data_IF_401091356421
#
_entry.id   IF_401091356421
#
_cell.length_a   1.000
_cell.length_b   1.000
_cell.length_c   1.000
_cell.angle_alpha   90.00
_cell.angle_beta   90.00
_cell.angle_gamma   90.00
#
_symmetry.space_group_name_H-M   'P 1'
#
loop_
_entity.id
_entity.type
_entity.pdbx_description
1 polymer ?
#
# COMPACT_ATOMS: atom_id res chain seq x y z
N UNK A 1 -2.82 20.21 -7.14
CA UNK A 1 -2.77 19.83 -8.37
C UNK A 1 -2.19 18.01 -8.46
N UNK A 2 -3.13 17.56 -8.82
CA UNK A 2 -2.30 15.99 -9.23
C UNK A 2 -1.68 16.11 -10.05
N UNK A 3 -0.77 15.18 -10.66
CA UNK A 3 -0.22 14.90 -11.60
C UNK A 3 1.58 15.74 -12.21
N UNK A 4 1.38 16.91 -11.27
CA UNK A 4 2.85 17.71 -11.64
C UNK A 4 3.90 16.76 -11.07
N UNK A 5 5.27 16.84 -11.85
CA UNK A 5 6.36 15.92 -11.63
C UNK A 5 6.72 15.79 -10.07
N UNK A 6 6.35 17.42 -9.41
CA UNK A 6 6.87 17.74 -8.13
C UNK A 6 5.84 17.46 -7.19
N UNK A 7 4.41 16.52 -7.60
CA UNK A 7 3.40 16.24 -6.28
C UNK A 7 3.73 14.86 -5.93
N UNK A 8 4.38 14.60 -6.37
CA UNK A 8 5.15 12.73 -5.75
C UNK A 8 6.27 13.50 -4.33
N UNK A 9 6.80 14.54 -4.54
CA UNK A 9 8.28 14.79 -4.06
C UNK A 9 7.43 15.44 -2.66
N UNK A 10 5.92 16.39 -2.33
CA UNK A 10 5.35 16.52 -1.56
C UNK A 10 4.75 15.85 -0.57
N UNK A 11 4.08 14.63 -0.76
CA UNK A 11 3.70 13.92 -0.07
C UNK A 11 5.01 12.90 0.74
N UNK A 12 5.65 12.69 0.24
CA UNK A 12 7.24 12.14 0.72
C UNK A 12 8.11 12.85 1.73
N UNK A 13 8.06 14.01 1.18
CA UNK A 13 8.85 15.25 2.29
C UNK A 13 7.94 14.99 3.23
N UNK A 14 6.51 15.52 3.44
CA UNK A 14 6.14 15.76 4.45
C UNK A 14 5.82 14.43 5.56
N UNK A 15 5.98 12.92 4.57
CA UNK A 15 6.15 12.19 5.85
C UNK A 15 7.63 11.79 6.25
N UNK A 16 8.28 12.61 5.50
CA UNK A 16 10.32 12.34 6.22
C UNK A 16 10.03 13.37 7.24
N UNK A 17 9.26 14.68 7.30
CA UNK A 17 9.32 15.84 8.24
C UNK A 17 8.46 14.72 10.14
N UNK A 18 7.11 14.50 9.06
CA UNK A 18 6.96 13.29 9.99
C UNK A 18 7.18 12.60 11.29
N UNK A 19 8.07 11.79 10.49
CA UNK A 19 8.81 10.74 10.67
C UNK A 19 9.77 11.13 11.22
N UNK A 20 10.80 11.86 11.33
CA UNK A 20 11.61 13.20 11.80
C UNK A 20 11.17 13.71 13.38
N UNK A 21 10.01 14.06 13.68
CA UNK A 21 9.28 14.75 14.75
C UNK A 21 8.91 13.89 15.31
N UNK A 22 9.05 12.92 15.51
CA UNK A 22 8.46 11.63 16.70
C UNK A 22 9.46 10.49 17.06
N UNK A 23 9.63 11.33 18.50
CA UNK A 23 10.44 10.15 19.47
C UNK A 23 10.24 9.50 20.38
N UNK A 24 8.53 9.03 20.36
CA UNK A 24 7.96 7.59 21.06
C UNK A 24 7.71 6.73 20.28
N UNK A 25 8.31 6.22 19.09
CA UNK A 25 8.01 5.73 18.05
C UNK A 25 9.18 4.56 17.92
N UNK A 26 9.12 3.50 17.53
CA UNK A 26 9.91 2.78 17.39
C UNK A 26 10.60 2.49 16.17
N UNK A 27 11.60 2.49 15.97
CA UNK A 27 12.75 3.00 14.99
C UNK A 27 12.26 2.19 13.57
N UNK A 28 11.81 0.99 13.46
CA UNK A 28 11.22 0.22 12.32
C UNK A 28 9.58 0.75 11.81
N UNK A 29 9.08 1.47 12.79
CA UNK A 29 8.07 2.41 12.34
C UNK A 29 8.38 3.81 11.69
N UNK A 30 9.26 4.36 12.03
CA UNK A 30 10.30 5.34 11.74
C UNK A 30 10.62 4.93 10.45
N UNK A 31 11.59 3.92 10.00
CA UNK A 31 12.27 3.47 8.62
C UNK A 31 11.53 3.29 8.06
N UNK A 32 10.38 2.54 8.30
CA UNK A 32 9.27 1.91 7.12
C UNK A 32 8.63 3.32 6.94
N UNK A 33 8.06 4.55 7.52
CA UNK A 33 7.16 5.60 6.98
C UNK A 33 8.14 6.45 5.88
N UNK A 34 9.14 6.49 6.27
CA UNK A 34 10.29 7.28 5.09
C UNK A 34 10.80 6.52 4.38
N UNK A 35 10.75 5.01 4.08
CA UNK A 35 11.05 4.22 2.66
C UNK A 35 10.36 3.60 2.26
N UNK A 36 8.86 3.28 2.79
CA UNK A 36 8.14 2.04 2.22
C UNK A 36 7.02 2.68 1.58
N UNK A 37 6.66 3.80 1.24
CA UNK A 37 6.01 4.59 0.95
C UNK A 37 6.21 5.64 -0.23
N UNK A 38 5.51 4.30 -1.64
CA UNK A 38 5.72 5.24 -3.08
C UNK A 38 4.80 6.06 -3.40
N UNK A 39 4.87 6.76 -3.33
CA UNK A 39 3.86 8.12 -3.78
C UNK A 39 2.39 7.79 -2.44
N UNK A 40 1.41 7.12 -3.35
CA UNK A 40 -0.15 6.96 -2.10
C UNK A 40 0.46 5.53 -1.46
N UNK A 41 1.05 4.71 -2.25
CA UNK A 41 0.96 3.42 -1.71
C UNK A 41 2.28 2.63 -0.55
N UNK A 42 1.65 2.01 0.44
CA UNK A 42 2.93 1.52 1.51
C UNK A 42 2.65 0.25 1.67
N UNK A 43 3.73 -0.67 0.89
CA UNK A 43 3.82 -2.12 1.04
C UNK A 43 4.40 -2.48 2.34
N UNK A 44 4.10 -3.28 3.72
CA UNK A 44 4.96 -3.69 4.61
C UNK A 44 4.79 -5.06 4.75
N UNK A 45 5.90 -5.43 5.19
CA UNK A 45 6.06 -7.00 5.47
C UNK A 45 6.00 -7.14 6.72
N UNK A 46 5.62 -8.18 7.88
CA UNK A 46 5.64 -8.42 9.18
C UNK A 46 6.18 -9.78 9.59
N UNK A 47 7.18 -10.16 10.40
CA UNK A 47 6.92 -11.54 10.59
C UNK A 47 6.38 -12.09 11.35
N UNK A 48 5.26 -12.34 11.31
CA UNK A 48 4.10 -13.61 11.86
C UNK A 48 3.15 -12.42 12.42
N UNK A 49 2.25 -13.18 12.72
CA UNK A 49 0.80 -12.26 13.11
C UNK A 49 1.07 -11.70 14.28
N UNK A 50 1.85 -12.58 15.56
CA UNK A 50 2.05 -11.48 16.60
C UNK A 50 2.58 -9.64 16.14
N UNK A 51 3.96 -9.71 15.43
CA UNK A 51 4.29 -8.73 14.99
C UNK A 51 3.46 -8.00 14.80
N UNK A 52 2.70 -8.69 13.87
CA UNK A 52 1.89 -7.95 12.97
C UNK A 52 0.58 -6.41 13.71
N UNK A 53 0.47 -7.52 14.78
CA UNK A 53 -1.09 -6.90 15.58
C UNK A 53 -0.11 -5.90 17.23
N UNK A 54 1.49 -6.15 16.92
CA UNK A 54 1.94 -5.96 18.17
C UNK A 54 1.72 -4.05 17.69
N UNK A 55 0.93 -3.04 18.89
CA UNK A 55 0.67 -1.68 18.53
C UNK A 55 1.94 -0.92 18.08
N UNK A 56 3.03 -1.59 18.50
CA UNK A 56 4.58 -0.79 18.21
C UNK A 56 4.98 -0.87 16.94
N UNK A 57 4.34 -1.83 16.43
CA UNK A 57 4.72 -2.12 14.68
C UNK A 57 3.48 -1.32 14.00
N UNK A 58 2.41 -1.36 14.29
CA UNK A 58 1.55 0.05 14.10
C UNK A 58 1.79 0.75 13.41
N UNK A 59 2.53 1.08 12.04
CA UNK A 59 2.66 1.91 10.99
C UNK A 59 1.93 3.21 11.05
N UNK A 60 0.76 3.08 10.81
CA UNK A 60 -0.24 4.16 10.85
C UNK A 60 -0.53 4.87 11.76
N UNK A 61 0.14 4.74 13.14
CA UNK A 61 -0.08 5.74 14.56
C UNK A 61 1.06 6.96 14.43
N UNK A 62 1.58 6.66 12.70
CA UNK A 62 2.86 8.04 12.84
C UNK A 62 2.14 8.85 11.67
N UNK A 63 1.86 8.68 10.89
CA UNK A 63 1.47 9.41 9.65
C UNK A 63 -0.46 9.99 10.26
N UNK A 64 -1.62 9.27 11.00
CA UNK A 64 -2.53 9.44 11.71
C UNK A 64 -1.76 10.88 12.54
N UNK A 65 -1.12 10.57 13.45
CA UNK A 65 -1.03 11.53 14.77
C UNK A 65 -0.88 13.09 13.88
N UNK A 66 -0.15 13.24 12.85
CA UNK A 66 0.17 14.36 12.09
C UNK A 66 -1.41 14.78 11.01
N UNK A 67 -2.33 13.64 11.23
CA UNK A 67 -3.88 14.56 10.49
C UNK A 67 -3.50 13.91 9.03
N UNK A 68 -2.41 12.50 8.61
CA UNK A 68 -2.66 11.36 7.62
C UNK A 68 -3.13 10.03 7.40
N UNK A 69 -4.29 10.39 7.53
CA UNK A 69 -5.28 9.16 6.72
C UNK A 69 -5.03 7.92 6.03
N UNK A 70 -4.81 7.02 6.46
CA UNK A 70 -4.15 5.71 5.60
C UNK A 70 -5.85 5.21 5.47
N UNK A 71 -5.77 4.95 3.86
CA UNK A 71 -6.94 4.35 3.37
C UNK A 71 -6.81 3.19 2.94
N UNK A 72 -7.61 2.60 2.63
CA UNK A 72 -7.64 0.77 1.59
C UNK A 72 -6.53 -0.17 1.73
N UNK A 73 -6.68 -0.17 3.28
CA UNK A 73 -5.89 -1.41 4.42
C UNK A 73 -6.26 -2.82 3.60
N UNK A 74 -5.55 -3.12 3.32
CA UNK A 74 -5.43 -4.86 2.89
C UNK A 74 -4.17 -5.41 3.64
N UNK A 75 -4.78 -6.81 3.83
CA UNK A 75 -3.77 -7.52 4.35
C UNK A 75 -4.31 -9.05 3.69
N UNK A 76 -3.13 -10.27 4.14
CA UNK A 76 -2.98 -11.71 3.37
C UNK A 76 -3.42 -12.21 4.76
N UNK A 77 -4.01 -11.40 6.16
CA UNK A 77 -4.20 -11.99 7.07
C UNK A 77 -5.55 -11.85 7.79
N UNK A 78 -6.92 -12.43 8.00
CA UNK A 78 -7.57 -11.94 8.07
C UNK A 78 -7.66 -11.35 9.58
N UNK A 79 -7.01 -11.83 10.47
CA UNK A 79 -6.53 -11.46 11.97
C UNK A 79 -6.49 -10.05 12.21
N UNK A 80 -5.70 -9.87 11.29
CA UNK A 80 -4.65 -7.96 11.03
C UNK A 80 -5.73 -7.63 10.26
N UNK A 81 -6.37 -7.41 9.26
CA UNK A 81 -7.13 -6.62 8.89
C UNK A 81 -8.43 -6.11 9.48
N UNK A 82 -9.14 -7.20 10.23
CA UNK A 82 -10.60 -7.07 11.32
C UNK A 82 -9.75 -6.27 13.03
N UNK A 83 -8.84 -5.72 12.80
CA UNK A 83 -8.11 -4.98 13.66
C UNK A 83 -7.97 -3.19 13.11
N UNK A 84 -8.46 -3.42 11.97
CA UNK A 84 -8.43 -1.76 11.23
C UNK A 84 -10.45 -1.49 11.36
N UNK A 85 -10.58 -0.06 11.09
CA UNK A 85 -11.77 0.15 11.06
C UNK A 85 -12.42 0.02 9.64
N UNK A 86 -13.55 -0.61 9.72
CA UNK A 86 -14.33 -1.02 8.35
C UNK A 86 -13.85 0.18 7.45
N UNK A 87 -14.10 1.49 6.94
CA UNK A 87 -14.12 2.49 6.62
C UNK A 87 -12.91 2.81 5.94
N UNK A 88 -11.86 2.11 6.42
CA UNK A 88 -10.61 2.46 5.88
C UNK A 88 -9.50 0.98 5.49
N UNK A 89 -11.11 -0.04 5.45
CA UNK A 89 -10.88 -1.36 4.84
C UNK A 89 -10.73 -1.07 2.83
N UNK A 90 -9.82 -1.84 2.24
CA UNK A 90 -10.53 -2.12 0.81
C UNK A 90 -11.98 -2.84 0.75
N UNK A 91 -12.80 -2.28 0.37
CA UNK A 91 -14.18 -2.43 -0.22
C UNK A 91 -14.09 -3.91 -0.91
N UNK A 92 -14.78 -4.95 0.04
CA UNK A 92 -14.82 -6.14 -0.81
C UNK A 92 -13.94 -6.51 -2.36
N UNK A 93 -13.12 -6.67 -2.32
CA UNK A 93 -12.31 -6.72 -3.42
C UNK A 93 -13.52 -6.98 -4.53
N UNK A 94 -13.86 -5.96 -5.93
CA UNK A 94 -14.27 -6.26 -7.13
C UNK A 94 -13.28 -7.07 -7.52
N UNK A 95 -13.82 -8.29 -7.89
CA UNK A 95 -12.76 -9.00 -8.57
C UNK A 95 -12.84 -8.80 -10.08
N UNK A 96 -11.93 -8.37 -10.58
CA UNK A 96 -12.02 -7.84 -12.23
C UNK A 96 -11.82 -9.43 -12.79
N UNK A 97 -11.87 -10.49 -12.43
CA UNK A 97 -12.37 -11.82 -12.98
C UNK A 97 -13.18 -12.73 -12.24
N UNK A 98 -13.89 -13.45 -12.62
CA UNK A 98 -15.02 -14.40 -11.37
C UNK A 98 -14.11 -15.30 -10.85
N UNK A 99 -12.93 -15.70 -11.34
CA UNK A 99 -12.00 -16.69 -10.59
C UNK A 99 -11.46 -16.22 -9.23
N UNK A 100 -10.55 -15.06 -9.13
CA UNK A 100 -9.99 -14.67 -8.07
C UNK A 100 -10.47 -13.76 -7.18
N UNK A 101 -11.03 -13.61 -6.31
CA UNK A 101 -11.96 -12.63 -5.33
C UNK A 101 -10.82 -11.99 -4.59
N UNK A 102 -9.83 -12.02 -4.55
CA UNK A 102 -8.82 -11.18 -4.28
C UNK A 102 -7.66 -10.93 -4.43
N UNK A 103 -7.62 -9.63 -5.51
CA UNK A 103 -6.24 -9.75 -5.98
C UNK A 103 -6.69 -7.54 -5.96
N UNK A 104 -5.86 -7.17 -5.03
CA UNK A 104 -5.44 -5.84 -5.55
C UNK A 104 -4.04 -4.59 -6.25
N UNK A 105 -4.84 -3.89 -6.89
CA UNK A 105 -3.88 -3.06 -7.83
C UNK A 105 -2.43 -2.38 -6.87
N UNK A 106 -1.20 -2.43 -7.06
CA UNK A 106 -0.34 -1.15 -6.25
C UNK A 106 1.17 -1.70 -7.17
N UNK A 107 1.40 -0.43 -7.07
CA UNK A 107 3.09 -0.17 -7.87
C UNK A 107 3.25 -1.01 -9.68
N UNK A 108 1.65 -1.11 -10.12
CA UNK A 108 1.54 -1.58 -11.50
C UNK A 108 1.64 -2.81 -11.57
N UNK A 109 1.42 -3.41 -10.52
CA UNK A 109 1.40 -4.85 -10.43
C UNK A 109 0.35 -5.76 -9.87
N UNK A 110 -0.55 -7.01 -9.96
CA UNK A 110 -1.70 -7.55 -8.97
C UNK A 110 -1.37 -8.61 -7.78
N UNK A 111 -1.59 -7.86 -7.00
CA UNK A 111 -0.96 -9.06 -5.51
C UNK A 111 -2.31 -10.12 -4.90
N UNK A 112 -2.22 -11.09 -5.01
CA UNK A 112 -3.07 -11.73 -4.78
C UNK A 112 -2.62 -11.94 -3.23
N UNK A 113 -3.64 -11.95 -2.51
CA UNK A 113 -3.70 -11.22 -0.83
C UNK A 113 -3.52 -12.74 -0.23
N UNK A 114 -4.31 -13.61 -0.94
CA UNK A 114 -4.67 -14.85 -0.35
C UNK A 114 -3.43 -16.14 -0.48
N UNK A 115 -2.96 -15.80 -1.36
CA UNK A 115 -1.43 -16.52 -1.68
C UNK A 115 -0.26 -16.08 -1.53
N UNK A 116 -0.18 -14.59 -0.94
CA UNK A 116 0.75 -13.43 -0.52
C UNK A 116 1.80 -13.52 -1.78
N UNK A 117 1.26 -13.45 -2.84
CA UNK A 117 2.50 -13.26 -4.63
C UNK A 117 1.86 -11.94 -5.08
N UNK A 118 2.88 -11.39 -5.39
CA UNK A 118 2.61 -10.32 -7.10
C UNK A 118 2.84 -10.81 -8.35
N UNK A 119 1.84 -10.63 -8.83
CA UNK A 119 0.80 -11.22 -10.19
C UNK A 119 1.55 -10.06 -11.38
N UNK A 120 0.96 -10.23 -12.33
CA UNK A 120 1.08 -8.95 -13.50
C UNK A 120 0.20 -9.67 -14.96
N UNK A 121 -0.58 -8.84 -15.07
CA UNK A 121 -1.72 -9.37 -16.54
C UNK A 121 -1.25 -8.82 -17.53
N UNK A 122 -0.49 -9.57 -18.34
CA UNK A 122 -0.36 -9.18 -19.90
C UNK A 122 -1.67 -9.23 -20.72
N UNK A 123 -1.88 -8.14 -21.18
CA UNK A 123 -2.94 -8.35 -22.10
C UNK A 123 -2.38 -8.15 -23.44
N UNK A 124 -1.65 -9.47 -24.36
CA UNK A 124 -1.42 -9.55 -25.28
C UNK A 124 -2.51 -8.96 -26.01
N UNK A 125 -2.15 -7.27 -26.65
CA UNK A 125 -2.99 -6.79 -27.53
C UNK A 125 -2.69 -7.67 -29.01
N UNK A 126 -3.57 -8.67 -29.58
CA UNK A 126 -3.76 -9.19 -30.59
C UNK A 126 -3.79 -7.91 -31.85
N UNK A 127 -3.13 -6.70 -31.58
CA UNK A 127 -3.67 -5.99 -32.82
C UNK A 127 -2.31 -5.59 -33.79
N UNK A 128 -3.06 -5.71 -35.15
CA UNK A 128 -2.29 -5.31 -36.11
C UNK A 128 -0.84 -4.30 -35.81
N UNK A 129 0.48 -4.79 -35.71
CA UNK A 129 1.85 -4.08 -35.41
C UNK A 129 1.58 -2.74 -36.41
N UNK A 130 0.99 -1.50 -35.83
CA UNK A 130 0.74 -0.60 -36.21
C UNK A 130 2.04 0.76 -35.62
N UNK A 131 2.69 1.30 -36.34
CA UNK A 131 3.73 2.39 -35.88
C UNK A 131 3.72 3.10 -34.71
N UNK A 132 2.35 2.91 -33.99
CA UNK A 132 2.05 4.19 -32.70
C UNK A 132 1.81 3.28 -31.96
N UNK A 133 1.57 1.84 -31.39
CA UNK A 133 1.69 1.05 -30.16
C UNK A 133 3.25 1.03 -29.69
N UNK A 134 4.54 1.74 -29.91
CA UNK A 134 5.47 1.42 -29.27
C UNK A 134 6.02 2.77 -28.82
N UNK A 135 5.31 2.65 -27.28
CA UNK A 135 5.81 3.77 -26.35
C UNK A 135 5.68 3.09 -25.01
#
# INVERSE_FOLDING_TARGET
>A
MFGATSSSFCPAFALGQVANGQHSVNQKTLSTTKRNFYVDDCPVSAEGLKKALTPEEQLWKVPISRGFRCLKWVCNNEAVIKTIVPSEQVPILISLSPSDPMIQKTLGLCWRIKDDCFTFKLDILNRPVTRGGLL
#
